data_IF_671691100531
#
_entry.id   IF_671691100531
#
_cell.length_a   1.000
_cell.length_b   1.000
_cell.length_c   1.000
_cell.angle_alpha   90.00
_cell.angle_beta   90.00
_cell.angle_gamma   90.00
#
_symmetry.space_group_name_H-M   'P 1'
#
loop_
_entity.id
_entity.type
_entity.pdbx_description
1 polymer ?
#
# COMPACT_ATOMS: atom_id res chain seq x y z
N UNK A 1 -47.91 -17.24 -23.59
CA UNK A 1 -48.20 -16.29 -22.53
C UNK A 1 -46.34 -15.68 -22.10
N UNK A 2 -46.54 -14.34 -21.56
CA UNK A 2 -44.94 -13.43 -21.82
C UNK A 2 -44.15 -13.79 -21.20
N UNK A 3 -42.98 -14.13 -21.52
CA UNK A 3 -41.31 -13.66 -20.86
C UNK A 3 -41.54 -12.87 -19.58
N UNK A 4 -40.52 -13.41 -18.62
CA UNK A 4 -39.73 -12.37 -18.17
C UNK A 4 -38.46 -12.92 -17.86
N UNK A 5 -37.42 -12.68 -18.39
CA UNK A 5 -36.27 -12.91 -18.17
C UNK A 5 -35.59 -11.85 -16.91
N UNK A 6 -34.53 -12.12 -16.46
CA UNK A 6 -33.48 -11.10 -15.61
C UNK A 6 -33.64 -10.78 -13.67
N UNK A 7 -32.86 -10.49 -12.90
CA UNK A 7 -31.48 -10.20 -12.72
C UNK A 7 -30.66 -10.35 -11.82
N UNK A 8 -30.15 -11.18 -12.09
CA UNK A 8 -28.46 -11.34 -11.67
C UNK A 8 -27.63 -10.35 -11.57
N UNK A 9 -27.04 -9.48 -10.78
CA UNK A 9 -25.59 -9.09 -11.04
C UNK A 9 -24.81 -7.60 -10.74
N UNK A 10 -25.53 -6.64 -9.19
CA UNK A 10 -25.58 -5.51 -9.40
C UNK A 10 -24.85 -5.03 -8.03
N UNK A 11 -25.44 -6.17 -7.20
CA UNK A 11 -24.68 -5.40 -5.68
C UNK A 11 -23.11 -6.30 -5.01
N UNK A 12 -22.32 -6.79 -5.82
CA UNK A 12 -21.32 -7.34 -5.75
C UNK A 12 -20.20 -6.50 -5.80
N UNK A 13 -20.39 -5.49 -6.84
CA UNK A 13 -19.27 -4.82 -7.27
C UNK A 13 -19.07 -3.51 -6.98
N UNK A 14 -20.10 -2.70 -5.80
CA UNK A 14 -19.86 -1.57 -5.36
C UNK A 14 -19.09 -1.96 -4.25
N UNK A 15 -19.54 -2.96 -3.39
CA UNK A 15 -19.38 -3.57 -1.99
C UNK A 15 -17.56 -3.82 -2.33
N UNK A 16 -17.43 -4.59 -3.57
CA UNK A 16 -15.67 -4.77 -3.53
C UNK A 16 -15.08 -3.75 -4.14
N UNK A 17 -15.22 -2.16 -4.68
CA UNK A 17 -14.93 -1.04 -4.99
C UNK A 17 -14.38 0.00 -3.61
N UNK A 18 -15.49 -0.03 -2.81
CA UNK A 18 -15.56 0.25 -1.57
C UNK A 18 -14.44 -0.35 -0.75
N UNK A 19 -14.09 -1.89 -0.37
CA UNK A 19 -13.82 -2.32 -0.07
C UNK A 19 -11.92 -1.85 0.42
N UNK A 20 -11.87 -2.06 -1.37
CA UNK A 20 -10.38 -1.80 -1.95
C UNK A 20 -9.90 -0.21 -1.73
N UNK A 21 -11.03 0.74 -2.15
CA UNK A 21 -10.56 1.78 -1.69
C UNK A 21 -10.60 2.46 -0.02
N UNK A 22 -10.98 1.70 0.79
CA UNK A 22 -10.93 2.15 2.20
C UNK A 22 -9.08 1.12 2.87
N UNK A 23 -9.26 -0.19 2.14
CA UNK A 23 -7.80 -0.89 1.87
C UNK A 23 -6.96 0.12 1.61
N UNK A 24 -6.94 1.23 0.42
CA UNK A 24 -5.66 2.05 -0.07
C UNK A 24 -5.47 2.51 1.06
N UNK A 25 -6.74 3.14 1.62
CA UNK A 25 -6.75 4.61 2.35
C UNK A 25 -5.84 4.17 3.73
N UNK A 26 -6.61 3.04 3.89
CA UNK A 26 -5.92 2.50 5.54
C UNK A 26 -4.40 2.25 5.23
N UNK A 27 -3.79 1.96 4.00
CA UNK A 27 -2.55 1.87 3.74
C UNK A 27 -1.69 3.66 3.58
N UNK A 28 -2.55 4.13 2.82
CA UNK A 28 -1.92 5.60 3.16
C UNK A 28 -1.66 5.64 4.29
N UNK A 29 -2.86 5.93 5.42
CA UNK A 29 -2.24 6.75 6.33
C UNK A 29 -1.67 5.59 7.59
N UNK A 30 -1.48 4.53 7.35
CA UNK A 30 -0.16 3.90 8.08
C UNK A 30 1.39 4.31 7.66
N UNK A 31 1.38 4.59 6.18
CA UNK A 31 2.81 4.85 5.49
C UNK A 31 2.77 5.92 6.07
N UNK A 32 2.24 7.52 6.11
CA UNK A 32 1.95 8.51 6.77
C UNK A 32 2.37 8.56 8.35
N UNK A 33 1.81 7.56 8.72
CA UNK A 33 2.06 7.44 10.57
C UNK A 33 3.47 7.47 10.47
N UNK A 34 4.19 6.12 9.76
CA UNK A 34 4.93 5.77 10.16
C UNK A 34 6.28 6.86 9.56
N UNK A 35 6.24 7.33 8.56
CA UNK A 35 7.09 8.30 7.77
C UNK A 35 6.75 9.44 9.10
N UNK A 36 6.59 9.87 9.75
CA UNK A 36 6.26 11.39 10.56
C UNK A 36 6.95 10.47 12.11
N UNK A 37 7.11 9.19 12.44
CA UNK A 37 7.74 8.76 13.33
C UNK A 37 8.76 8.99 13.16
N UNK A 38 9.46 8.51 12.03
CA UNK A 38 10.23 8.67 11.58
C UNK A 38 10.93 9.78 11.52
N UNK A 39 10.55 10.85 11.43
CA UNK A 39 10.89 12.19 11.38
C UNK A 39 11.15 12.83 12.52
N UNK A 40 9.96 12.79 13.31
CA UNK A 40 10.18 13.28 14.58
C UNK A 40 10.98 12.54 15.02
N UNK A 41 11.40 11.34 15.16
CA UNK A 41 12.57 10.50 16.21
C UNK A 41 13.94 11.23 15.53
N UNK A 42 14.06 11.80 13.80
CA UNK A 42 15.12 12.36 13.45
C UNK A 42 15.52 13.72 13.89
N UNK A 43 14.06 14.16 14.08
CA UNK A 43 14.04 15.66 14.49
C UNK A 43 14.25 16.12 15.76
N UNK A 44 14.25 15.39 16.95
CA UNK A 44 14.21 14.93 18.16
C UNK A 44 15.96 14.82 18.62
N UNK A 45 16.43 14.20 17.94
CA UNK A 45 18.08 13.85 18.07
C UNK A 45 19.23 15.11 17.19
N UNK A 46 18.38 15.24 16.05
CA UNK A 46 19.00 16.23 15.19
C UNK A 46 19.94 15.38 14.02
N UNK A 47 19.17 14.21 13.88
CA UNK A 47 19.79 13.23 12.87
C UNK A 47 19.60 13.42 11.66
N UNK A 48 20.33 13.54 10.25
CA UNK A 48 19.85 13.26 9.34
C UNK A 48 19.26 12.12 8.53
N UNK A 49 18.54 12.08 7.94
CA UNK A 49 17.70 10.64 7.39
C UNK A 49 18.48 10.69 5.97
N UNK A 50 18.74 9.33 5.76
CA UNK A 50 19.55 8.41 4.65
C UNK A 50 18.32 7.08 4.06
N UNK A 51 18.28 7.54 2.76
CA UNK A 51 17.30 6.19 2.33
C UNK A 51 17.92 5.78 1.24
N UNK A 52 18.22 4.38 1.34
CA UNK A 52 18.73 3.69 -0.24
C UNK A 52 17.50 3.62 -1.24
N UNK A 53 18.48 3.60 -2.75
CA UNK A 53 17.50 3.76 -3.61
C UNK A 53 16.96 1.86 -3.83
N UNK A 54 15.98 1.56 -3.15
CA UNK A 54 15.37 0.31 -3.63
C UNK A 54 14.47 0.69 -5.08
N UNK A 55 15.12 0.83 -6.09
CA UNK A 55 14.35 1.28 -7.80
C UNK A 55 14.89 -0.38 -8.11
N UNK A 56 14.36 -1.08 -8.65
CA UNK A 56 14.26 -2.59 -9.59
C UNK A 56 14.16 -3.68 -8.25
N UNK A 57 14.47 -2.70 -7.13
CA UNK A 57 14.42 -4.27 -5.90
C UNK A 57 13.49 -5.41 -5.90
N UNK A 58 12.28 -5.07 -6.52
CA UNK A 58 11.63 -6.40 -6.80
C UNK A 58 11.63 -7.66 -8.15
N UNK A 59 12.25 -6.90 -8.72
CA UNK A 59 12.47 -7.48 -10.21
C UNK A 59 14.43 -8.08 -10.04
N UNK A 60 15.49 -7.39 -9.44
CA UNK A 60 16.25 -8.07 -9.35
C UNK A 60 16.40 -9.58 -8.34
N UNK A 61 15.62 -9.37 -6.80
CA UNK A 61 15.58 -10.44 -5.84
C UNK A 61 14.42 -11.32 -6.45
N UNK A 62 14.85 -12.64 -6.51
CA UNK A 62 13.91 -13.82 -6.91
C UNK A 62 14.56 -14.34 -5.75
N UNK A 63 13.14 -14.00 -4.72
CA UNK A 63 12.77 -14.77 -3.47
C UNK A 63 11.79 -15.98 -3.31
N UNK A 64 11.65 -16.90 -2.59
CA UNK A 64 10.47 -17.71 -2.24
C UNK A 64 9.30 -17.12 -2.18
N UNK A 65 7.97 -17.07 -2.98
CA UNK A 65 6.60 -17.20 -2.69
C UNK A 65 6.14 -16.29 -1.13
N UNK A 66 6.49 -16.77 -0.40
CA UNK A 66 6.29 -16.39 1.27
C UNK A 66 7.02 -14.54 1.55
N UNK A 67 8.57 -14.74 1.05
CA UNK A 67 9.15 -13.30 1.31
C UNK A 67 8.77 -12.35 -0.17
N UNK A 68 8.45 -12.66 -1.11
CA UNK A 68 7.61 -12.20 -2.24
C UNK A 68 6.29 -11.17 -1.91
N UNK A 69 5.88 -11.92 -1.24
CA UNK A 69 4.50 -11.71 -0.63
C UNK A 69 4.88 -10.60 0.20
N UNK A 70 5.76 -10.70 1.03
CA UNK A 70 5.91 -9.46 2.11
C UNK A 70 6.75 -8.40 1.00
N UNK A 71 7.85 -8.45 0.55
CA UNK A 71 8.21 -7.46 -0.35
C UNK A 71 7.13 -6.46 -0.67
N UNK A 72 5.92 -7.24 -1.38
CA UNK A 72 5.31 -6.80 -2.26
C UNK A 72 3.79 -5.97 -1.48
N UNK A 73 3.89 -6.31 -0.31
CA UNK A 73 3.18 -5.86 0.48
C UNK A 73 3.63 -4.86 1.27
N UNK A 74 4.74 -4.45 0.97
CA UNK A 74 5.24 -3.04 1.95
C UNK A 74 5.37 -1.78 1.00
N UNK A 75 4.62 -1.15 0.99
CA UNK A 75 4.60 0.30 -0.05
C UNK A 75 6.14 0.99 0.26
N UNK A 76 7.03 0.86 -0.05
CA UNK A 76 8.36 1.31 0.56
C UNK A 76 8.74 2.81 0.10
N UNK A 77 7.91 3.11 -1.61
CA UNK A 77 8.16 4.18 -2.17
C UNK A 77 7.41 5.20 -1.87
N UNK A 78 6.49 4.61 -0.97
CA UNK A 78 5.06 5.69 -0.72
C UNK A 78 5.97 6.08 0.96
N UNK A 79 6.23 5.80 1.59
CA UNK A 79 7.09 6.36 3.07
C UNK A 79 8.04 7.00 2.80
N UNK A 80 9.20 6.37 1.70
CA UNK A 80 10.66 7.34 1.34
C UNK A 80 9.89 9.06 0.71
N UNK A 81 8.45 8.70 0.27
CA UNK A 81 7.91 10.39 -0.57
C UNK A 81 7.58 11.17 0.41
N UNK A 82 7.06 10.52 1.23
CA UNK A 82 6.41 11.33 2.60
C UNK A 82 7.72 11.85 3.64
N UNK A 83 8.91 11.50 3.50
CA UNK A 83 10.30 11.89 4.45
C UNK A 83 10.63 13.09 3.49
N UNK A 84 10.51 13.32 2.18
CA UNK A 84 10.94 14.27 1.75
C UNK A 84 10.82 15.60 2.38
#
# INVERSE_FOLDING_TARGET
MVLHSQKQGAHGKATYSFQREHRRENVKDRCHKIAKSIVSVAKANGWGIVLEDLKGIRDRIHYGRKMNRRLHAIPFRKIQSYIK
#
